data_IF_609038754794
#
_entry.id   IF_609038754794
#
_cell.length_a   1.000
_cell.length_b   1.000
_cell.length_c   1.000
_cell.angle_alpha   90.00
_cell.angle_beta   90.00
_cell.angle_gamma   90.00
#
_symmetry.space_group_name_H-M   'P 1'
#
loop_
_entity.id
_entity.type
_entity.pdbx_description
1 polymer ?
#
# COMPACT_ATOMS: atom_id res chain seq x y z
N UNK A 1 14.00 -2.14 18.22
CA UNK A 1 13.85 -0.56 19.52
C UNK A 1 15.07 -0.80 20.29
N UNK A 2 15.47 -2.17 20.34
CA UNK A 2 16.76 -2.34 21.59
C UNK A 2 17.58 -0.56 21.34
N UNK A 3 18.02 -0.70 20.27
CA UNK A 3 19.21 0.83 20.52
C UNK A 3 18.80 1.90 20.19
N UNK A 4 17.39 2.46 20.14
CA UNK A 4 16.86 3.59 20.69
C UNK A 4 16.51 3.75 22.16
N UNK A 5 16.28 2.43 22.91
CA UNK A 5 15.94 2.52 24.21
C UNK A 5 17.77 2.83 24.69
N UNK A 6 18.51 1.88 24.19
CA UNK A 6 20.10 2.56 24.70
C UNK A 6 20.40 3.80 24.54
N UNK A 7 19.77 4.51 23.53
CA UNK A 7 20.20 5.95 23.38
C UNK A 7 19.22 7.36 24.00
N UNK A 8 18.51 6.36 24.75
CA UNK A 8 16.85 7.11 25.39
C UNK A 8 16.30 8.13 24.32
N UNK A 9 16.11 7.45 23.40
CA UNK A 9 15.71 8.23 22.19
C UNK A 9 13.82 7.46 21.61
N UNK A 10 13.72 6.37 22.48
CA UNK A 10 12.62 5.36 22.51
C UNK A 10 11.29 6.49 23.03
N UNK A 11 11.23 6.93 23.73
CA UNK A 11 10.20 8.12 24.97
C UNK A 11 9.55 9.31 24.01
N UNK A 12 10.95 9.65 22.95
CA UNK A 12 10.57 10.72 21.80
C UNK A 12 10.35 10.68 20.52
N UNK A 13 10.63 9.03 20.48
CA UNK A 13 10.62 8.72 18.86
C UNK A 13 8.78 7.70 18.34
N UNK A 14 8.20 8.48 17.39
CA UNK A 14 6.83 7.37 16.57
C UNK A 14 7.69 6.59 15.53
N UNK A 15 7.74 5.39 15.77
CA UNK A 15 8.30 4.70 14.55
C UNK A 15 7.27 4.01 13.58
N UNK A 16 7.06 4.29 12.52
CA UNK A 16 6.12 3.54 11.04
C UNK A 16 6.68 2.52 10.24
N UNK A 17 6.37 1.30 10.30
CA UNK A 17 6.83 0.78 9.86
C UNK A 17 5.90 0.08 8.57
N UNK A 18 6.49 -0.25 7.43
CA UNK A 18 5.28 -0.90 6.69
C UNK A 18 6.19 -0.88 4.87
N UNK A 19 5.11 -1.78 4.11
CA UNK A 19 5.73 -2.31 2.91
C UNK A 19 5.78 -1.13 1.77
N UNK A 20 6.72 -1.10 0.44
CA UNK A 20 6.30 0.30 0.14
C UNK A 20 4.49 -0.38 -1.03
N UNK A 21 5.16 -1.67 -1.47
CA UNK A 21 3.55 -2.59 -2.29
C UNK A 21 3.58 -3.32 -1.94
N UNK A 22 2.81 -4.55 -2.26
CA UNK A 22 2.30 -5.78 -1.81
C UNK A 22 3.25 -6.69 -2.85
N UNK A 23 3.25 -8.08 -2.44
CA UNK A 23 3.65 -9.03 -3.55
C UNK A 23 2.49 -10.12 -3.95
N UNK A 24 2.14 -10.15 -5.37
CA UNK A 24 1.08 -11.41 -5.55
C UNK A 24 1.94 -12.61 -5.19
N UNK A 25 0.64 -13.75 -5.32
CA UNK A 25 0.93 -15.15 -4.76
C UNK A 25 2.11 -16.23 -5.99
N UNK A 26 2.03 -15.51 -7.31
CA UNK A 26 2.74 -16.18 -8.51
C UNK A 26 4.14 -14.82 -8.53
N UNK A 27 4.41 -13.70 -7.94
CA UNK A 27 5.40 -13.03 -8.25
C UNK A 27 4.36 -11.56 -9.27
N UNK A 28 5.50 -10.83 -8.69
CA UNK A 28 4.88 -9.13 -8.66
C UNK A 28 4.34 -8.40 -8.08
N UNK A 29 3.35 -7.11 -8.71
CA UNK A 29 2.75 -6.70 -7.88
C UNK A 29 1.80 -5.56 -8.45
N UNK A 30 1.27 -6.66 -9.53
CA UNK A 30 -0.38 -6.47 -10.06
C UNK A 30 -1.53 -5.97 -9.06
N UNK A 31 -2.27 -4.18 -10.54
CA UNK A 31 -3.26 -4.08 -9.35
C UNK A 31 -4.58 -4.51 -9.44
N UNK A 32 -4.43 -5.87 -10.14
CA UNK A 32 -5.73 -6.53 -10.24
C UNK A 32 -5.58 -7.99 -9.17
N UNK A 33 -4.44 -7.62 -8.61
CA UNK A 33 -4.50 -9.25 -7.36
C UNK A 33 -4.44 -8.33 -5.65
N UNK A 34 -5.10 -8.63 -5.08
CA UNK A 34 -5.10 -8.17 -3.97
C UNK A 34 -3.70 -8.29 -3.17
N UNK A 35 -2.86 -9.05 -3.27
CA UNK A 35 -1.83 -9.19 -3.08
C UNK A 35 -0.49 -8.46 -3.06
N UNK A 36 -0.55 -7.91 -4.43
CA UNK A 36 0.27 -7.28 -5.08
C UNK A 36 0.41 -5.69 -4.87
N UNK A 37 -0.82 -5.46 -3.83
CA UNK A 37 -1.21 -3.97 -3.47
C UNK A 37 -1.70 -3.56 -1.65
N UNK A 38 -1.99 -4.81 -1.36
CA UNK A 38 -2.13 -4.80 0.61
C UNK A 38 -1.17 -4.59 0.95
N UNK A 39 -0.83 -3.68 1.36
CA UNK A 39 0.46 -3.74 3.08
C UNK A 39 0.28 -3.72 4.15
N UNK A 40 1.39 -4.31 5.14
CA UNK A 40 1.07 -4.05 6.29
C UNK A 40 0.97 -2.70 7.13
N UNK A 41 0.82 -1.76 7.47
CA UNK A 41 1.41 -0.78 8.80
C UNK A 41 1.10 -0.87 10.15
N UNK A 42 2.68 -1.24 10.49
CA UNK A 42 2.90 -0.54 11.27
C UNK A 42 3.33 0.68 12.32
N UNK A 43 2.49 1.23 13.59
CA UNK A 43 2.54 2.27 14.17
C UNK A 43 2.82 2.24 15.90
N UNK A 44 4.30 2.52 16.24
CA UNK A 44 4.09 2.19 17.65
C UNK A 44 4.89 3.67 18.44
N UNK A 45 5.04 3.52 19.72
CA UNK A 45 5.90 4.78 20.19
C UNK A 45 5.54 6.06 20.65
N UNK A 46 5.70 7.03 20.93
CA UNK A 46 5.20 8.06 21.83
C UNK A 46 3.95 8.53 21.44
N UNK A 47 3.22 8.95 22.90
CA UNK A 47 1.32 9.03 21.97
C UNK A 47 0.46 8.26 20.82
N UNK A 48 1.00 7.35 20.68
CA UNK A 48 0.18 6.27 20.36
C UNK A 48 -0.08 5.12 20.28
N UNK A 49 -1.67 5.30 20.01
CA UNK A 49 -2.41 4.07 20.83
C UNK A 49 -1.60 2.36 20.65
N UNK A 50 -1.61 1.73 22.04
CA UNK A 50 -1.35 0.26 22.02
C UNK A 50 -2.30 -0.65 22.09
N UNK A 51 -2.12 -1.94 21.47
CA UNK A 51 -2.96 -2.60 21.02
C UNK A 51 -3.89 -3.18 20.29
N UNK A 52 -4.36 -1.42 19.46
CA UNK A 52 -5.38 -1.44 18.75
C UNK A 52 -4.98 -1.90 16.76
N UNK A 53 -5.87 -2.48 16.48
CA UNK A 53 -5.69 -3.17 15.12
C UNK A 53 -7.12 -1.46 14.20
N UNK A 54 -6.21 -1.15 12.92
CA UNK A 54 -7.45 -0.49 12.29
C UNK A 54 -7.79 -0.85 11.25
N UNK A 55 -9.24 -0.72 10.97
CA UNK A 55 -9.02 -1.61 9.67
C UNK A 55 -8.63 -1.26 8.56
N UNK A 56 -8.49 0.45 8.41
CA UNK A 56 -7.94 0.64 7.19
C UNK A 56 -6.97 1.98 7.06
N UNK A 57 -5.89 2.14 6.49
CA UNK A 57 -5.21 3.06 6.27
C UNK A 57 -4.13 3.12 4.31
N UNK A 58 -4.06 4.00 3.68
CA UNK A 58 -3.26 4.01 2.35
C UNK A 58 -2.30 4.49 2.72
N UNK A 59 -1.21 4.15 1.75
CA UNK A 59 0.09 4.49 2.25
C UNK A 59 0.48 6.53 1.71
N UNK A 60 -0.75 6.83 0.77
CA UNK A 60 -0.81 8.30 0.85
C UNK A 60 -0.98 9.13 2.26
N UNK A 61 -1.56 8.40 3.41
CA UNK A 61 -1.94 8.79 4.74
C UNK A 61 -0.57 9.06 4.96
N UNK A 62 0.20 8.69 5.21
CA UNK A 62 1.35 8.66 5.39
C UNK A 62 2.95 9.71 5.64
N UNK A 63 2.71 10.82 4.69
CA UNK A 63 3.05 11.82 4.38
C UNK A 63 2.76 13.01 5.34
N UNK A 64 1.10 13.42 5.27
CA UNK A 64 0.44 14.28 6.51
C UNK A 64 0.07 13.48 7.68
N UNK A 65 0.21 12.16 8.29
CA UNK A 65 0.47 12.15 9.19
C UNK A 65 1.64 12.24 9.93
N UNK A 66 2.88 12.49 9.51
CA UNK A 66 4.29 12.35 9.84
C UNK A 66 4.10 13.98 10.02
N UNK A 67 3.89 14.71 8.86
CA UNK A 67 3.84 16.44 8.96
C UNK A 67 3.11 16.92 10.42
N UNK A 68 1.98 16.18 10.73
CA UNK A 68 1.44 16.56 11.61
C UNK A 68 1.68 15.73 12.95
N UNK A 69 2.41 14.48 13.34
CA UNK A 69 2.78 14.14 14.26
C UNK A 69 4.05 15.38 14.78
N UNK A 70 4.58 16.13 13.83
CA UNK A 70 6.21 16.94 14.11
C UNK A 70 5.20 18.71 14.01
N UNK A 71 3.69 19.20 14.11
CA UNK A 71 3.07 20.22 14.04
C UNK A 71 3.50 20.75 13.08
N UNK A 72 3.86 20.51 11.88
CA UNK A 72 4.26 21.30 10.80
C UNK A 72 2.87 20.97 9.57
N UNK A 73 2.86 21.92 8.91
CA UNK A 73 1.98 21.90 7.70
C UNK A 73 1.94 21.01 6.60
N UNK A 74 0.87 20.52 6.50
CA UNK A 74 1.73 19.18 5.63
C UNK A 74 1.22 19.46 4.38
N UNK A 75 2.32 18.81 3.63
CA UNK A 75 2.26 18.66 1.77
C UNK A 75 0.95 19.22 1.31
N UNK A 76 1.73 20.44 0.56
CA UNK A 76 0.16 21.37 -0.43
C UNK A 76 -0.76 20.81 -1.34
N UNK A 77 -0.08 19.48 -2.10
CA UNK A 77 -0.54 18.63 -2.71
C UNK A 77 -1.28 17.07 -2.42
N UNK A 78 -0.66 17.05 -0.85
CA UNK A 78 -0.98 15.93 -0.85
C UNK A 78 -2.66 15.25 -0.88
N UNK A 79 -2.45 14.05 -1.22
CA UNK A 79 -4.35 13.60 -1.43
C UNK A 79 -5.04 12.52 0.10
N UNK A 80 -3.97 12.33 0.41
CA UNK A 80 -3.65 11.70 1.55
C UNK A 80 -4.73 12.26 3.06
N UNK A 81 -5.23 11.39 3.95
CA UNK A 81 -5.52 12.13 5.12
C UNK A 81 -4.82 11.76 6.40
N UNK A 82 -4.62 12.51 7.23
CA UNK A 82 -4.11 12.71 8.80
C UNK A 82 -5.00 11.31 9.42
N UNK A 83 -3.97 10.32 10.08
CA UNK A 83 -4.58 8.80 10.86
C UNK A 83 -4.60 9.77 12.19
N UNK A 84 -4.92 10.60 12.89
CA UNK A 84 -5.35 11.22 13.80
C UNK A 84 -5.89 10.35 15.19
N UNK A 85 -6.43 9.16 14.37
CA UNK A 85 -7.16 8.01 15.38
C UNK A 85 -6.24 7.16 15.94
N UNK A 86 -4.97 6.97 15.33
CA UNK A 86 -3.88 6.25 15.94
C UNK A 86 -3.13 6.87 17.34
N UNK A 87 -3.48 7.98 17.75
CA UNK A 87 -2.88 9.04 18.98
C UNK A 87 -4.13 8.60 20.32
N UNK A 88 -3.31 8.49 21.59
CA UNK A 88 -4.41 8.21 22.26
C UNK A 88 -5.63 9.40 23.02
N UNK A 89 -5.29 10.48 21.91
CA UNK A 89 -6.44 11.64 22.66
C UNK A 89 -7.34 11.62 21.45
N UNK A 90 -7.50 11.09 20.43
CA UNK A 90 -8.38 10.93 18.93
C UNK A 90 -8.87 9.76 18.71
N UNK A 91 -10.48 10.16 18.64
CA UNK A 91 -11.20 9.23 17.64
C UNK A 91 -11.35 9.36 16.12
N UNK A 92 -11.56 7.65 15.48
CA UNK A 92 -11.49 7.98 14.08
C UNK A 92 -13.11 8.40 14.36
N UNK A 93 -13.07 10.10 13.68
CA UNK A 93 -14.52 10.53 13.19
C UNK A 93 -15.42 10.41 11.90
N UNK A 94 -14.56 9.85 10.97
CA UNK A 94 -15.30 9.80 9.72
C UNK A 94 -14.45 7.92 8.91
N UNK A 95 -15.93 7.55 7.99
CA UNK A 95 -14.59 6.58 7.49
C UNK A 95 -13.59 7.33 6.74
N UNK A 96 -12.90 6.09 6.63
CA UNK A 96 -11.52 6.07 6.01
C UNK A 96 -11.63 6.68 4.49
N UNK A 97 -11.06 7.29 3.60
CA UNK A 97 -11.18 8.06 2.29
C UNK A 97 -10.34 6.87 2.09
N UNK A 98 -10.78 6.39 0.55
CA UNK A 98 -10.20 4.69 -0.05
C UNK A 98 -10.09 5.54 -1.42
N UNK A 99 -9.30 6.09 -1.93
CA UNK A 99 -8.70 6.83 -2.82
C UNK A 99 -7.64 5.93 -3.77
N UNK A 100 -6.74 5.29 -3.30
CA UNK A 100 -5.76 4.16 -4.16
C UNK A 100 -6.29 3.36 -4.25
N UNK A 101 -7.89 2.63 -3.30
CA UNK A 101 -8.63 1.78 -3.87
C UNK A 101 -9.20 1.71 -4.71
N UNK A 102 -10.23 3.42 -4.88
CA UNK A 102 -11.01 3.56 -6.16
C UNK A 102 -9.61 3.95 -7.36
N UNK A 103 -8.35 4.16 -7.41
CA UNK A 103 -8.14 4.17 -8.25
C UNK A 103 -7.53 2.83 -9.04
N UNK A 104 -7.06 2.02 -7.99
CA UNK A 104 -7.11 0.59 -8.41
C UNK A 104 -8.60 -0.13 -9.55
N UNK A 105 -9.67 0.45 -8.58
CA UNK A 105 -10.66 -0.43 -8.95
C UNK A 105 -10.84 0.28 -10.34
N UNK A 106 -10.90 1.62 -10.72
CA UNK A 106 -10.73 2.16 -12.12
C UNK A 106 -9.60 1.15 -13.04
N UNK A 107 -8.64 1.13 -12.43
CA UNK A 107 -7.70 0.31 -13.64
C UNK A 107 -7.99 -1.28 -14.02
N UNK A 108 -8.13 -1.65 -12.35
CA UNK A 108 -8.77 -3.01 -12.64
C UNK A 108 -10.23 -2.81 -13.89
N UNK A 109 -11.13 -2.29 -13.91
CA UNK A 109 -12.54 -1.74 -14.52
C UNK A 109 -11.58 -1.80 -16.03
N UNK A 110 -10.86 -1.12 -16.43
CA UNK A 110 -10.48 -0.63 -17.40
C UNK A 110 -9.18 -1.98 -18.04
N UNK A 111 -8.71 -2.53 -17.16
CA UNK A 111 -7.48 -3.97 -17.76
C UNK A 111 -8.77 -4.87 -18.50
N UNK A 112 -9.88 -5.28 -17.21
CA UNK A 112 -11.00 -6.15 -17.69
C UNK A 112 -11.36 -5.58 -19.40
N UNK A 113 -11.73 -4.69 -19.51
CA UNK A 113 -12.20 -3.70 -20.37
C UNK A 113 -11.34 -3.97 -21.71
N UNK A 114 -10.06 -3.70 -21.52
CA UNK A 114 -8.92 -3.84 -22.88
C UNK A 114 -8.74 -5.87 -22.95
N UNK A 115 -8.91 -6.21 -22.18
CA UNK A 115 -8.23 -7.92 -23.03
C UNK A 115 -10.00 -7.99 -23.63
N UNK A 116 -10.91 -7.52 -24.00
CA UNK A 116 -12.30 -7.86 -24.72
C UNK A 116 -11.69 -6.82 -26.36
N UNK A 117 -11.12 -6.26 -26.14
CA UNK A 117 -11.19 -5.40 -27.53
C UNK A 117 -9.85 -4.70 -27.54
N UNK A 118 -8.86 -5.77 -28.09
CA UNK A 118 -7.62 -5.28 -29.07
C UNK A 118 -5.90 -4.93 -28.78
N UNK A 119 -4.96 -5.73 -28.71
CA UNK A 119 -4.16 -5.28 -28.34
C UNK A 119 -3.43 -3.99 -28.91
N UNK A 120 -3.36 -2.92 -28.39
CA UNK A 120 -1.99 -1.69 -28.34
C UNK A 120 -2.33 -0.50 -26.93
N UNK A 121 -1.16 -0.86 -26.78
CA UNK A 121 -0.96 -0.77 -25.17
C UNK A 121 -2.12 -0.97 -24.07
N UNK A 122 -1.01 -1.94 -23.02
CA UNK A 122 -1.37 -2.73 -22.34
C UNK A 122 -0.61 -2.53 -20.83
N UNK A 123 -1.02 -2.77 -19.45
CA UNK A 123 -0.48 -3.10 -18.61
C UNK A 123 0.94 -3.84 -18.66
N UNK A 124 1.27 -4.42 -19.38
CA UNK A 124 2.06 -5.72 -19.92
C UNK A 124 3.43 -4.90 -20.13
N UNK A 125 3.37 -3.73 -20.49
CA UNK A 125 4.69 -2.53 -20.70
C UNK A 125 5.14 -2.31 -19.11
N UNK A 126 4.62 -2.41 -18.04
CA UNK A 126 5.10 -2.86 -17.20
C UNK A 126 5.55 -3.72 -16.30
N UNK A 127 5.64 -4.73 -17.02
CA UNK A 127 6.40 -6.38 -16.95
C UNK A 127 7.69 -5.81 -18.00
N UNK A 128 7.96 -4.98 -18.38
CA UNK A 128 9.66 -4.66 -18.72
C UNK A 128 11.06 -4.96 -17.43
N UNK A 129 10.40 -5.16 -16.22
CA UNK A 129 11.60 -5.05 -15.31
C UNK A 129 11.31 -6.32 -14.05
N UNK A 130 10.96 -7.42 -14.70
CA UNK A 130 11.02 -9.15 -14.21
C UNK A 130 11.33 -9.85 -15.61
N UNK A 131 12.52 -10.39 -15.22
CA UNK A 131 12.86 -11.77 -15.95
C UNK A 131 12.46 -13.22 -14.84
N UNK A 132 11.35 -13.75 -14.85
CA UNK A 132 11.45 -15.23 -14.47
C UNK A 132 11.62 -16.28 -14.92
N UNK A 133 11.73 -17.89 -14.50
CA UNK A 133 12.23 -18.83 -14.99
C UNK A 133 11.83 -19.32 -16.13
N UNK A 134 10.74 -18.83 -16.80
CA UNK A 134 10.51 -18.43 -18.22
C UNK A 134 10.31 -17.68 -19.24
N UNK A 135 11.25 -16.35 -19.04
CA UNK A 135 11.44 -15.23 -19.42
C UNK A 135 10.57 -14.81 -19.95
N UNK A 136 10.09 -13.76 -20.71
CA UNK A 136 8.93 -12.84 -21.31
C UNK A 136 8.09 -13.54 -21.76
N UNK A 137 7.80 -14.65 -22.18
CA UNK A 137 6.56 -15.26 -22.36
C UNK A 137 5.47 -15.94 -21.44
N UNK A 138 4.77 -14.60 -21.71
CA UNK A 138 3.61 -14.61 -20.62
C UNK A 138 2.04 -15.51 -20.97
N UNK A 139 2.42 -15.71 -22.49
CA UNK A 139 1.40 -16.23 -22.76
C UNK A 139 1.58 -17.94 -22.20
N UNK A 140 2.47 -18.48 -22.14
CA UNK A 140 2.90 -19.75 -22.03
C UNK A 140 2.40 -20.14 -20.21
N UNK A 141 2.45 -18.69 -19.24
CA UNK A 141 1.89 -18.74 -17.64
C UNK A 141 0.53 -18.62 -17.69
N UNK A 142 -0.24 -18.05 -18.66
CA UNK A 142 -1.31 -17.81 -18.39
C UNK A 142 -1.74 -19.29 -18.93
N UNK A 143 -1.69 -20.14 -20.02
CA UNK A 143 -1.91 -21.83 -20.47
C UNK A 143 -1.59 -22.95 -19.38
N UNK A 144 -0.45 -22.44 -18.37
CA UNK A 144 -0.25 -23.41 -17.60
C UNK A 144 -1.14 -23.23 -15.86
N UNK A 145 -1.83 -22.06 -15.98
CA UNK A 145 -2.68 -22.19 -14.83
C UNK A 145 -4.18 -22.30 -15.48
N UNK A 146 -4.69 -22.29 -16.55
CA UNK A 146 -5.95 -22.44 -16.96
C UNK A 146 -6.68 -23.75 -16.59
N UNK A 147 -5.08 -25.20 -16.64
CA UNK A 147 -5.23 -26.13 -16.76
C UNK A 147 -5.04 -27.07 -15.82
N UNK A 148 -5.56 -26.88 -14.45
CA UNK A 148 -5.62 -27.21 -13.35
C UNK A 148 -6.99 -27.13 -12.85
N UNK A 149 -7.71 -28.68 -12.31
CA UNK A 149 -9.17 -28.77 -12.12
C UNK A 149 -9.38 -27.76 -10.67
#
# INVERSE_FOLDING_TARGET
MQWLKEKELWESTVLMVMGDHGQASLGGHPVYEPGGYVTQLLVSGQGIKKGITYPYAEIIDIAPTVAWLHNVPTPKFNNGRVLKEITENNKQEHEAQRLMQQLNMVLIGNHLKKQKDTAAFTIEEIGSWHTGENGADYKKFVENKMKRP
#
